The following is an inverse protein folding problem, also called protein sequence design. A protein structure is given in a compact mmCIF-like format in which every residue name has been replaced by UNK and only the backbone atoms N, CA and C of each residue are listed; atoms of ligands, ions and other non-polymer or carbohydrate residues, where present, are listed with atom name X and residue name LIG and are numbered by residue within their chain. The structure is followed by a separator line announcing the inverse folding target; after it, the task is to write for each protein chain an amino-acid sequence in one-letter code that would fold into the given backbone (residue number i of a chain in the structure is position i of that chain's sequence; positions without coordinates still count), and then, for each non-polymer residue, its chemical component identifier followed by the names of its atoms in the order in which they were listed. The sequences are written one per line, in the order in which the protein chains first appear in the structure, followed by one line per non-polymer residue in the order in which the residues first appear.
data_IF_871228477519
#
_entry.id   IF_871228477519
#
_cell.length_a   1.000
_cell.length_b   1.000
_cell.length_c   1.000
_cell.angle_alpha   90.00
_cell.angle_beta   90.00
_cell.angle_gamma   90.00
#
_symmetry.space_group_name_H-M   'P 1'
#
loop_
_entity.id
_entity.type
_entity.pdbx_description
1 polymer ?
#
# COMPACT_ATOMS: atom_id res chain seq x y z
N UNK A 1 9.08 24.40 8.84
CA UNK A 1 7.82 25.35 8.32
C UNK A 1 7.06 25.27 9.45
N UNK A 2 6.34 26.78 9.77
CA UNK A 2 5.80 27.00 11.04
C UNK A 2 4.10 26.88 10.68
N UNK A 3 3.35 26.08 11.22
CA UNK A 3 1.88 26.37 10.75
C UNK A 3 1.53 27.37 10.67
N UNK A 4 -0.02 27.42 10.46
CA UNK A 4 -0.76 28.54 10.18
C UNK A 4 -1.29 28.83 11.56
N UNK A 5 -1.22 27.97 12.21
CA UNK A 5 -1.93 27.55 13.77
C UNK A 5 -0.18 28.88 14.61
N UNK A 6 1.00 28.88 13.97
CA UNK A 6 2.11 29.23 14.69
C UNK A 6 2.66 27.52 15.33
N UNK A 7 2.33 26.86 15.59
CA UNK A 7 2.91 25.91 16.20
C UNK A 7 4.08 25.77 15.19
N UNK A 8 5.62 25.13 15.72
CA UNK A 8 6.57 24.73 15.47
C UNK A 8 5.86 23.24 15.17
N UNK A 9 5.99 22.79 13.80
CA UNK A 9 5.89 21.69 13.11
C UNK A 9 6.94 20.59 13.06
N UNK A 10 7.20 19.41 13.54
CA UNK A 10 8.58 18.58 13.44
C UNK A 10 8.39 17.96 11.83
N UNK A 11 10.08 18.00 11.22
CA UNK A 11 10.07 17.77 10.22
C UNK A 11 9.42 16.18 9.53
N UNK A 12 8.31 15.85 8.93
CA UNK A 12 8.09 14.55 8.23
C UNK A 12 9.33 14.01 7.44
N UNK A 13 10.01 12.25 8.27
CA UNK A 13 10.63 12.14 7.30
C UNK A 13 9.81 10.85 6.42
N UNK A 14 10.99 10.98 5.16
CA UNK A 14 10.31 10.36 3.82
C UNK A 14 11.51 8.83 4.26
N UNK A 15 10.17 8.01 3.65
CA UNK A 15 10.53 6.62 3.96
C UNK A 15 10.03 6.26 2.63
N UNK A 16 11.14 5.42 1.88
CA UNK A 16 11.34 5.07 0.44
C UNK A 16 11.03 3.63 0.59
N UNK A 17 10.36 2.71 -0.46
CA UNK A 17 10.06 1.40 0.03
C UNK A 17 9.74 0.97 -1.57
N UNK A 18 10.77 -0.32 -1.88
CA UNK A 18 10.43 -0.76 -3.51
C UNK A 18 9.99 -2.17 -3.43
N UNK A 19 9.21 -2.90 -4.26
CA UNK A 19 9.08 -4.31 -4.27
C UNK A 19 10.57 -4.83 -4.72
N UNK A 20 11.45 -4.44 -5.13
CA UNK A 20 12.56 -4.68 -6.35
C UNK A 20 13.69 -3.93 -6.65
N UNK A 21 13.95 -3.08 -5.34
CA UNK A 21 15.32 -2.88 -5.16
C UNK A 21 15.50 -1.53 -5.91
N UNK A 22 14.72 -0.99 -6.36
CA UNK A 22 14.73 0.81 -7.44
C UNK A 22 15.16 0.13 -8.80
N UNK A 23 15.07 -1.16 -9.88
CA UNK A 23 15.70 -1.61 -10.53
C UNK A 23 13.81 -1.69 -11.13
N UNK A 24 13.77 -0.93 -12.69
CA UNK A 24 12.74 -2.11 -13.20
C UNK A 24 12.96 -3.28 -13.31
N UNK A 25 11.27 -4.02 -14.17
CA UNK A 25 11.29 -5.48 -13.59
C UNK A 25 9.76 -5.75 -14.89
N UNK A 26 9.97 -6.70 -15.15
CA UNK A 26 8.97 -7.27 -15.70
C UNK A 26 8.03 -8.33 -15.60
N UNK A 27 6.83 -7.90 -15.98
CA UNK A 27 5.76 -8.54 -15.66
C UNK A 27 5.21 -9.59 -17.07
N UNK A 28 5.71 -10.83 -16.96
CA UNK A 28 5.50 -11.69 -18.12
C UNK A 28 3.62 -11.98 -18.03
N UNK A 29 3.54 -12.18 -19.06
CA UNK A 29 1.79 -12.86 -19.45
C UNK A 29 1.81 -14.72 -18.94
N UNK A 30 2.69 -15.51 -17.75
CA UNK A 30 3.01 -16.53 -17.93
C UNK A 30 0.97 -16.65 -17.29
N UNK A 31 0.53 -15.92 -16.32
CA UNK A 31 -0.27 -16.00 -15.60
C UNK A 31 -1.28 -16.48 -16.48
N UNK A 32 -1.54 -15.44 -17.37
CA UNK A 32 -2.60 -15.55 -18.49
C UNK A 32 -2.76 -16.85 -19.06
N UNK A 33 -1.57 -17.69 -19.69
CA UNK A 33 -1.48 -18.92 -20.23
C UNK A 33 -1.92 -20.09 -19.34
N UNK A 34 -1.36 -19.60 -17.45
CA UNK A 34 -1.88 -21.21 -16.90
C UNK A 34 -3.02 -20.71 -16.70
N UNK A 35 -3.72 -19.99 -16.92
CA UNK A 35 -5.66 -19.72 -16.62
C UNK A 35 -5.86 -18.95 -15.29
N UNK A 36 -4.96 -18.47 -14.67
CA UNK A 36 -5.02 -17.21 -13.59
C UNK A 36 -5.59 -16.61 -14.27
N UNK A 37 -6.17 -15.82 -13.14
CA UNK A 37 -7.00 -14.39 -13.29
C UNK A 37 -6.54 -13.27 -13.86
N UNK A 38 -5.31 -13.47 -14.21
CA UNK A 38 -4.52 -12.09 -15.29
C UNK A 38 -3.82 -11.07 -14.15
N UNK A 39 -3.94 -11.31 -13.05
CA UNK A 39 -3.33 -10.33 -12.21
C UNK A 39 -1.78 -10.83 -11.60
N UNK A 40 -0.81 -10.20 -11.38
CA UNK A 40 0.72 -10.71 -11.15
C UNK A 40 0.90 -9.45 -10.03
N UNK A 41 1.02 -10.37 -8.49
CA UNK A 41 1.55 -9.21 -7.42
C UNK A 41 3.11 -9.42 -7.28
N UNK A 42 3.64 -8.89 -7.13
CA UNK A 42 5.14 -8.03 -6.71
C UNK A 42 5.82 -7.73 -5.36
N UNK A 43 6.44 -8.79 -5.14
CA UNK A 43 6.92 -9.59 -5.13
C UNK A 43 6.60 -11.20 -4.70
N UNK A 44 5.79 -11.26 -4.44
CA UNK A 44 5.16 -12.13 -3.59
C UNK A 44 5.20 -13.55 -5.09
N UNK A 45 4.65 -13.47 -6.48
CA UNK A 45 4.49 -14.68 -6.99
C UNK A 45 5.73 -14.73 -8.31
N UNK A 46 6.56 -13.64 -7.98
CA UNK A 46 7.95 -14.40 -8.91
C UNK A 46 9.27 -14.10 -8.14
N UNK A 47 9.89 -14.86 -8.12
CA UNK A 47 11.49 -14.47 -7.71
C UNK A 47 11.87 -13.41 -8.09
N UNK A 48 12.44 -12.64 -7.20
CA UNK A 48 13.31 -11.52 -7.98
C UNK A 48 14.36 -12.07 -8.99
N UNK A 49 13.46 -11.75 -10.35
CA UNK A 49 14.90 -11.35 -12.06
C UNK A 49 15.94 -11.43 -11.87
N UNK A 50 16.09 -10.21 -10.77
CA UNK A 50 17.59 -9.42 -10.72
C UNK A 50 17.93 -9.66 -9.45
N UNK A 51 19.30 -10.11 -9.36
CA UNK A 51 20.16 -10.37 -8.21
C UNK A 51 19.65 -9.33 -7.15
N UNK A 52 19.54 -9.39 -6.13
CA UNK A 52 19.03 -8.61 -5.05
C UNK A 52 18.03 -8.86 -4.22
N UNK A 53 18.07 -8.02 -3.20
CA UNK A 53 17.34 -8.41 -1.89
C UNK A 53 16.68 -7.12 -2.21
N UNK A 54 14.98 -7.47 -2.37
CA UNK A 54 13.86 -6.74 -2.57
C UNK A 54 13.86 -5.45 -1.07
N UNK A 55 13.44 -4.30 -1.52
CA UNK A 55 13.48 -3.56 -0.59
C UNK A 55 11.92 -3.47 -0.04
N UNK A 56 11.31 -4.21 -0.47
CA UNK A 56 9.82 -4.35 0.12
C UNK A 56 9.13 -4.43 1.24
N UNK A 57 10.50 -4.64 2.05
CA UNK A 57 10.13 -5.06 4.02
C UNK A 57 11.05 -4.09 4.46
N UNK A 58 10.76 -2.98 5.08
CA UNK A 58 10.79 -1.95 6.58
C UNK A 58 11.15 -2.41 7.36
N UNK A 59 11.95 -2.39 8.28
CA UNK A 59 12.06 -2.41 9.96
C UNK A 59 11.67 -1.14 10.16
N UNK A 60 10.88 -0.87 11.00
CA UNK A 60 10.19 0.64 11.87
C UNK A 60 11.86 1.06 12.63
N UNK A 61 12.42 1.87 12.61
CA UNK A 61 13.65 2.40 13.46
C UNK A 61 13.34 3.15 14.67
N UNK A 62 12.71 3.48 14.84
CA UNK A 62 11.95 4.80 15.99
C UNK A 62 10.09 4.38 15.79
N UNK A 63 9.77 4.71 17.24
CA UNK A 63 8.49 5.19 17.23
C UNK A 63 8.00 6.41 16.36
N UNK A 64 6.75 6.26 15.71
CA UNK A 64 6.33 7.38 15.10
C UNK A 64 4.79 7.04 14.45
N UNK A 65 4.34 8.00 13.85
CA UNK A 65 3.18 8.45 13.21
C UNK A 65 3.40 8.42 11.84
N UNK A 66 2.96 7.09 10.87
CA UNK A 66 2.71 7.76 9.48
C UNK A 66 1.60 8.50 8.83
N UNK A 67 1.85 9.84 8.64
CA UNK A 67 1.54 10.97 8.29
C UNK A 67 0.42 11.07 6.63
N UNK A 68 1.14 10.68 5.76
CA UNK A 68 0.96 10.43 4.05
C UNK A 68 1.71 9.46 4.08
N UNK A 69 0.62 8.25 2.37
CA UNK A 69 1.44 7.53 1.50
C UNK A 69 1.06 7.65 0.36
N UNK A 70 1.90 7.29 -0.68
CA UNK A 70 1.19 6.56 -2.11
C UNK A 70 2.61 6.26 -2.68
N UNK A 71 1.69 5.43 -3.86
CA UNK A 71 2.44 4.30 -4.50
C UNK A 71 3.15 5.34 -5.72
N UNK A 72 3.26 4.46 -6.54
CA UNK A 72 4.23 5.06 -8.01
C UNK A 72 3.96 3.28 -8.23
N UNK A 73 3.66 3.37 -9.70
CA UNK A 73 3.61 2.53 -10.52
C UNK A 73 3.59 2.42 -11.93
N UNK A 74 4.09 1.72 -12.97
CA UNK A 74 4.42 1.87 -14.36
C UNK A 74 2.52 1.23 -15.08
N UNK A 75 2.77 1.63 -16.71
CA UNK A 75 1.38 0.81 -17.04
C UNK A 75 0.83 -0.35 -17.08
N UNK A 76 0.05 -1.30 -16.80
CA UNK A 76 -0.04 -2.55 -16.27
C UNK A 76 -0.83 -2.28 -14.94
N UNK A 77 0.00 -1.25 -14.36
CA UNK A 77 0.17 -1.45 -12.65
C UNK A 77 -1.76 -0.72 -12.27
N UNK A 78 -2.44 -1.56 -11.10
CA UNK A 78 -3.27 -1.77 -10.87
C UNK A 78 -3.44 -0.98 -9.21
N UNK A 79 -2.85 -1.19 -8.33
CA UNK A 79 -2.44 -0.59 -6.83
C UNK A 79 -1.08 -1.28 -6.72
N UNK A 80 -0.41 -0.52 -5.05
CA UNK A 80 0.30 -0.97 -4.32
C UNK A 80 -0.53 -0.79 -3.03
N UNK A 81 0.08 -2.39 -2.37
CA UNK A 81 -0.51 -2.15 -0.57
C UNK A 81 0.95 -1.96 0.10
N UNK A 82 0.60 -1.25 1.18
CA UNK A 82 1.60 -1.23 2.28
C UNK A 82 0.65 -1.86 3.49
N UNK A 83 1.14 -2.69 4.13
CA UNK A 83 0.62 -3.76 5.08
C UNK A 83 1.84 -3.53 6.31
N UNK A 84 1.37 -3.60 7.71
CA UNK A 84 2.07 -3.56 8.87
C UNK A 84 2.29 -5.28 9.79
N UNK A 85 3.13 -5.45 10.16
CA UNK A 85 2.92 -6.67 11.11
C UNK A 85 4.15 -6.16 12.39
N UNK A 86 3.18 -6.31 13.82
CA UNK A 86 3.89 -5.73 15.09
C UNK A 86 4.18 -7.35 15.10
N UNK A 87 5.35 -7.96 16.20
CA UNK A 87 5.77 -9.14 16.79
C UNK A 87 4.60 -8.75 17.98
N UNK A 88 4.18 -10.38 18.05
CA UNK A 88 3.51 -10.90 19.36
C UNK A 88 1.96 -9.74 19.29
N UNK A 89 1.74 -9.46 18.43
CA UNK A 89 0.49 -8.68 18.09
C UNK A 89 -0.70 -9.44 16.63
N UNK A 90 -1.82 -10.12 17.39
CA UNK A 90 -2.39 -10.31 16.20
C UNK A 90 -3.67 -9.56 15.90
N UNK A 91 -3.85 -9.33 14.76
CA UNK A 91 -5.25 -8.20 14.40
C UNK A 91 -6.40 -8.29 14.83
N UNK A 92 -6.84 -7.25 15.29
CA UNK A 92 -8.37 -7.61 15.96
C UNK A 92 -9.50 -8.27 14.62
N UNK A 93 -9.77 -9.71 15.01
CA UNK A 93 -10.84 -10.34 14.33
C UNK A 93 -12.19 -9.63 14.20
N UNK A 94 -13.05 -9.20 13.53
CA UNK A 94 -14.51 -8.60 13.73
C UNK A 94 -15.17 -9.43 13.10
N UNK A 95 -15.91 -10.71 14.32
CA UNK A 95 -17.42 -10.95 13.16
C UNK A 95 -18.17 -10.45 12.48
N UNK A 96 -18.97 -10.59 11.17
CA UNK A 96 -19.50 -9.93 10.89
C UNK A 96 -20.76 -10.41 10.84
N UNK A 97 -21.38 -11.78 11.34
CA UNK A 97 -22.65 -12.05 11.91
C UNK A 97 -23.85 -11.18 12.35
N UNK A 98 -24.60 -10.52 11.10
CA UNK A 98 -25.31 -9.50 11.81
C UNK A 98 -26.78 -10.20 10.89
N UNK A 99 -27.94 -9.92 11.32
CA UNK A 99 -29.03 -10.22 10.78
C UNK A 99 -29.36 -9.51 9.96
N UNK A 100 -28.95 -8.02 9.07
CA UNK A 100 -29.49 -7.18 8.06
C UNK A 100 -28.37 -7.12 7.12
N UNK A 101 -28.51 -7.16 6.12
CA UNK A 101 -27.78 -7.11 5.23
C UNK A 101 -26.95 -6.08 5.01
N UNK A 102 -27.32 -4.35 5.88
CA UNK A 102 -27.05 -3.21 5.53
C UNK A 102 -26.07 -3.44 7.66
N UNK A 103 -26.61 -3.80 8.14
CA UNK A 103 -25.51 -4.40 9.48
C UNK A 103 -24.17 -4.66 9.20
N UNK A 104 -24.14 -6.45 7.99
CA UNK A 104 -23.36 -6.91 7.67
C UNK A 104 -22.41 -5.53 6.78
N UNK A 105 -23.12 -5.03 5.86
CA UNK A 105 -22.15 -4.31 4.95
C UNK A 105 -21.50 -3.29 5.97
N UNK A 106 -21.85 -2.49 6.99
CA UNK A 106 -21.55 -1.32 7.84
C UNK A 106 -20.56 -2.01 8.68
N UNK A 107 -20.58 -3.15 9.28
CA UNK A 107 -19.39 -4.16 9.99
C UNK A 107 -18.50 -4.61 8.66
N UNK A 108 -18.75 -4.72 7.86
CA UNK A 108 -17.57 -5.32 6.46
C UNK A 108 -16.69 -4.16 6.33
N UNK A 109 -17.25 -2.58 6.31
CA UNK A 109 -16.76 -1.69 6.06
C UNK A 109 -15.51 -1.06 6.84
N UNK A 110 -15.86 -1.51 8.29
CA UNK A 110 -15.26 -1.25 9.54
C UNK A 110 -14.16 -2.02 10.27
N UNK A 111 -14.18 -3.59 9.23
CA UNK A 111 -13.18 -4.83 9.43
C UNK A 111 -12.16 -4.39 8.86
N UNK A 112 -10.83 -5.04 9.68
CA UNK A 112 -9.32 -4.78 9.32
C UNK A 112 -9.06 -5.77 8.15
N UNK A 113 -8.34 -5.20 7.21
CA UNK A 113 -8.16 -5.91 6.10
C UNK A 113 -6.43 -7.06 6.59
N UNK A 114 -6.63 -8.21 6.87
CA UNK A 114 -5.54 -8.53 6.93
C UNK A 114 -4.77 -9.92 6.07
N UNK A 115 -3.89 -10.10 6.22
CA UNK A 115 -3.21 -11.30 5.59
C UNK A 115 -2.38 -12.26 6.93
N UNK A 116 -3.05 -13.12 7.48
CA UNK A 116 -2.27 -13.92 8.33
C UNK A 116 -1.90 -13.03 9.39
N UNK A 117 -1.24 -12.27 9.87
CA UNK A 117 -0.56 -11.44 11.01
C UNK A 117 -0.09 -10.19 10.47
N UNK A 118 -0.50 -9.72 9.28
CA UNK A 118 -0.25 -8.24 8.44
C UNK A 118 -1.28 -7.66 8.62
N UNK A 119 -1.50 -6.64 9.02
CA UNK A 119 -2.94 -5.30 8.68
C UNK A 119 -2.36 -4.64 7.56
N UNK A 120 -3.24 -4.66 6.07
CA UNK A 120 -3.44 -3.53 5.61
C UNK A 120 -3.65 -2.13 6.11
N UNK A 121 -2.26 -1.27 5.84
CA UNK A 121 -3.15 -0.07 6.04
C UNK A 121 -2.95 1.38 5.27
N UNK A 122 -2.49 1.00 3.75
CA UNK A 122 -2.90 1.99 2.53
C UNK A 122 -3.23 0.40 1.57
N UNK A 123 -4.14 0.99 0.82
CA UNK A 123 -3.90 0.74 -1.28
C UNK A 123 -4.03 2.33 -1.56
N UNK A 124 -2.71 1.78 -2.81
CA UNK A 124 -2.93 3.29 -3.08
C UNK A 124 -3.09 2.41 -4.65
N UNK A 125 -3.96 2.88 -5.21
CA UNK A 125 -4.80 2.62 -6.65
C UNK A 125 -3.91 3.18 -7.96
N UNK A 126 -3.82 2.89 -8.64
CA UNK A 126 -3.96 3.70 -10.12
C UNK A 126 -5.20 4.21 -10.77
N UNK A 127 -5.60 5.00 -11.31
CA UNK A 127 -6.28 5.95 -11.82
C UNK A 127 -5.99 5.95 -13.59
N UNK A 128 -6.24 5.72 -14.28
CA UNK A 128 -6.43 6.07 -15.50
C UNK A 128 -6.86 6.64 -16.13
N UNK A 129 -6.79 7.91 -16.88
CA UNK A 129 -7.72 8.90 -17.40
C UNK A 129 -7.92 8.68 -19.22
N UNK A 130 -7.13 7.91 -19.76
CA UNK A 130 -6.65 7.84 -21.21
C UNK A 130 -7.73 6.49 -21.39
N UNK A 131 -8.55 6.70 -22.66
CA UNK A 131 -9.65 5.95 -23.12
C UNK A 131 -8.84 4.05 -23.14
N UNK A 132 -7.72 3.77 -23.40
CA UNK A 132 -7.12 3.11 -23.37
C UNK A 132 -6.65 2.22 -22.66
N UNK A 133 -7.36 2.62 -21.01
CA UNK A 133 -6.88 2.18 -19.51
C UNK A 133 -5.37 1.92 -19.14
N UNK A 134 -5.44 0.58 -18.97
CA UNK A 134 -3.74 0.23 -18.04
C UNK A 134 -2.64 0.42 -19.05
N UNK A 135 -3.28 0.42 -20.60
CA UNK A 135 -1.86 0.11 -20.99
C UNK A 135 -1.35 1.97 -21.72
N UNK A 136 -2.14 2.90 -21.36
CA UNK A 136 -1.27 4.16 -21.10
C UNK A 136 -0.64 4.93 -20.01
N UNK A 137 -0.29 6.32 -20.29
CA UNK A 137 1.09 6.58 -19.34
C UNK A 137 0.24 7.97 -18.55
N UNK A 138 -1.03 8.02 -19.17
CA UNK A 138 -1.87 9.15 -18.48
C UNK A 138 -2.63 8.18 -17.11
N UNK A 139 -1.59 7.99 -16.51
CA UNK A 139 -2.31 7.42 -14.50
C UNK A 139 -1.78 8.42 -13.32
N UNK A 140 -2.94 8.44 -12.59
CA UNK A 140 -2.30 9.02 -11.27
C UNK A 140 -2.66 8.21 -10.24
N UNK A 141 -2.00 8.16 -8.87
CA UNK A 141 -2.12 7.54 -8.26
C UNK A 141 -2.67 7.68 -7.23
N UNK A 142 -3.27 6.96 -6.30
CA UNK A 142 -4.29 7.63 -5.13
C UNK A 142 -3.40 7.59 -4.12
N UNK A 143 -3.64 8.60 -2.98
CA UNK A 143 -2.43 8.80 -1.61
C UNK A 143 -3.27 8.53 -0.64
N UNK A 144 -2.90 8.71 0.79
CA UNK A 144 -3.47 8.43 2.26
C UNK A 144 -4.34 9.80 2.14
N UNK A 145 -5.73 9.42 2.96
CA UNK A 145 -6.53 10.61 3.43
C UNK A 145 -5.62 11.89 4.16
N UNK A 146 -6.18 12.81 3.76
CA UNK A 146 -5.52 14.01 4.84
C UNK A 146 -5.55 13.83 6.75
N UNK A 147 -6.02 13.04 6.93
CA UNK A 147 -6.57 12.59 8.49
C UNK A 147 -5.85 11.88 8.61
N UNK A 148 -4.92 11.08 7.97
CA UNK A 148 -4.14 9.35 7.76
C UNK A 148 -3.24 9.62 8.98
N UNK A 149 -3.16 8.75 10.10
CA UNK A 149 -2.43 8.90 10.87
C UNK A 149 -2.38 7.53 12.03
N UNK A 150 -1.05 6.74 11.36
CA UNK A 150 -0.88 5.27 11.88
C UNK A 150 -0.11 5.37 12.31
N UNK A 151 0.08 4.52 13.65
CA UNK A 151 0.77 4.43 14.66
C UNK A 151 1.49 3.23 13.97
N UNK A 152 2.82 3.65 14.30
CA UNK A 152 4.19 2.43 13.63
C UNK A 152 4.91 2.39 15.08
N UNK A 153 5.59 1.51 15.29
CA UNK A 153 6.57 1.31 16.77
C UNK A 153 7.63 0.37 16.28
N UNK A 154 8.92 1.04 16.77
CA UNK A 154 10.12 0.44 16.45
C UNK A 154 10.06 -0.93 16.51
N UNK A 155 10.57 -1.43 15.75
CA UNK A 155 10.68 -3.01 15.57
C UNK A 155 9.35 -3.65 14.70
N UNK A 156 8.22 -3.34 14.52
CA UNK A 156 7.15 -3.08 13.42
C UNK A 156 7.88 -3.52 11.76
N UNK A 157 7.47 -4.39 11.41
CA UNK A 157 7.66 -4.41 9.87
C UNK A 157 6.59 -3.92 8.65
N UNK A 158 7.22 -3.56 7.99
CA UNK A 158 6.11 -2.71 7.20
C UNK A 158 6.76 -3.47 5.44
N UNK A 159 5.81 -4.00 5.05
CA UNK A 159 5.74 -4.15 3.88
C UNK A 159 4.76 -3.81 2.47
N UNK A 160 5.33 -3.76 1.57
CA UNK A 160 4.63 -3.36 0.18
C UNK A 160 4.79 -4.62 -0.88
N UNK A 161 3.93 -4.10 -1.32
CA UNK A 161 3.80 -5.51 -2.60
C UNK A 161 2.95 -4.52 -3.98
N UNK A 162 3.41 -5.07 -4.94
CA UNK A 162 2.18 -4.33 -6.22
C UNK A 162 1.45 -5.02 -6.79
N UNK A 163 0.31 -4.77 -7.45
CA UNK A 163 -0.20 -5.96 -8.63
C UNK A 163 -0.24 -4.89 -10.11
N UNK A 164 -0.08 -5.84 -10.62
CA UNK A 164 -0.06 -5.55 -11.84
C UNK A 164 -1.26 -6.23 -12.87
N UNK A 165 -1.80 -5.76 -13.64
CA UNK A 165 -2.62 -6.47 -14.71
C UNK A 165 -2.11 -7.26 -16.12
N UNK A 166 -2.11 -8.44 -16.11
CA UNK A 166 -1.14 -9.58 -17.12
C UNK A 166 -2.02 -10.05 -18.06
N UNK A 167 -3.61 -9.51 -17.68
CA UNK A 167 -4.20 -10.45 -18.82
C UNK A 167 -4.16 -9.89 -20.26
N UNK A 168 -3.91 -8.50 -20.25
CA UNK A 168 -3.88 -7.40 -21.89
C UNK A 168 -2.48 -7.66 -22.38
N UNK A 169 -1.28 -7.42 -21.36
CA UNK A 169 -0.16 -7.50 -21.64
C UNK A 169 1.21 -7.84 -21.17
N UNK A 170 2.28 -8.17 -21.03
CA UNK A 170 3.36 -8.81 -20.93
C UNK A 170 4.19 -7.12 -20.61
N UNK A 171 4.65 -6.69 -19.25
CA UNK A 171 5.05 -5.22 -19.30
C UNK A 171 6.62 -5.27 -18.85
N UNK A 172 7.14 -4.84 -19.56
CA UNK A 172 8.85 -4.43 -19.52
C UNK A 172 9.16 -3.58 -18.44
N UNK A 173 8.69 -2.53 -18.77
CA UNK A 173 9.15 -1.21 -17.59
C UNK A 173 8.23 -0.96 -16.14
N UNK A 174 8.00 -2.49 -15.55
CA UNK A 174 7.30 -2.31 -14.25
C UNK A 174 8.02 -1.92 -13.30
N UNK A 175 7.61 -1.08 -12.38
CA UNK A 175 8.04 -0.34 -11.14
C UNK A 175 6.50 -1.02 -10.01
N UNK A 176 6.93 -0.72 -8.93
CA UNK A 176 6.11 -0.47 -7.34
C UNK A 176 7.02 -0.04 -6.12
N UNK A 177 6.82 1.05 -6.34
CA UNK A 177 7.20 1.78 -5.00
C UNK A 177 6.13 2.45 -4.04
N UNK A 178 6.02 2.87 -2.76
CA UNK A 178 5.50 3.43 -2.10
C UNK A 178 6.29 4.68 -1.19
N UNK A 179 6.02 6.04 -1.29
CA UNK A 179 6.42 6.55 -0.51
C UNK A 179 6.01 7.19 1.04
N UNK A 180 6.52 7.16 1.94
CA UNK A 180 5.71 6.98 3.04
C UNK A 180 6.18 8.79 3.82
N UNK A 181 5.60 9.24 4.46
CA UNK A 181 6.28 10.25 5.40
C UNK A 181 5.58 10.07 6.94
N UNK A 182 6.64 9.86 7.94
CA UNK A 182 6.69 9.62 9.30
C UNK A 182 7.11 10.63 10.41
N UNK A 183 5.74 11.44 11.22
CA UNK A 183 6.29 11.84 12.26
C UNK A 183 7.01 11.67 13.37
N UNK A 184 8.16 11.45 13.73
CA UNK A 184 8.96 10.32 14.87
C UNK A 184 8.64 11.02 16.49
N UNK A 185 8.08 9.99 16.87
CA UNK A 185 8.05 10.75 18.58
C UNK A 185 6.51 10.86 18.60
N UNK A 186 5.89 10.91 17.27
CA UNK A 186 4.36 11.15 17.84
C UNK A 186 3.50 10.23 17.76
N UNK A 187 2.49 10.16 18.17
CA UNK A 187 1.09 8.93 18.72
C UNK A 187 0.23 9.30 17.34
N UNK A 188 -0.31 7.94 17.25
CA UNK A 188 -1.41 7.54 15.93
C UNK A 188 -2.24 6.31 16.37
N UNK A 189 -3.14 6.39 15.55
CA UNK A 189 -3.91 5.66 16.01
C UNK A 189 -3.53 4.06 15.77
N UNK A 190 -3.86 2.95 16.25
CA UNK A 190 -3.26 1.84 16.24
C UNK A 190 -4.02 0.87 14.89
N UNK A 191 -3.46 0.54 14.66
CA UNK A 191 -3.77 0.13 13.01
C UNK A 191 -4.36 -1.69 13.51
N UNK A 192 -4.11 -2.05 14.56
CA UNK A 192 -4.34 -3.49 14.83
C UNK A 192 -5.81 -3.82 15.72
N UNK A 193 -6.37 -2.31 15.47
CA UNK A 193 -7.79 -2.20 16.78
C UNK A 193 -8.68 -1.31 16.24
N UNK A 194 -8.03 -0.48 14.86
CA UNK A 194 -8.70 0.33 14.78
C UNK A 194 -8.51 0.35 12.90
N UNK A 195 -9.70 0.59 11.90
CA UNK A 195 -9.36 0.33 10.41
C UNK A 195 -8.35 1.54 10.32
N UNK A 196 -7.74 1.60 9.58
CA UNK A 196 -6.97 2.88 9.23
C UNK A 196 -6.59 2.51 7.26
N UNK A 197 -6.97 1.77 7.01
CA UNK A 197 -6.90 0.85 5.84
C UNK A 197 -8.10 2.27 4.71
N UNK A 198 -8.19 3.31 4.23
CA UNK A 198 -9.03 4.22 3.21
C UNK A 198 -8.47 3.73 1.75
N UNK A 199 -8.93 2.70 1.32
CA UNK A 199 -9.06 3.00 -0.10
C UNK A 199 -9.11 3.92 -1.02
N UNK A 200 -7.82 5.00 -1.19
CA UNK A 200 -8.15 5.54 -2.38
C UNK A 200 -9.05 6.73 -2.80
N UNK A 201 -8.60 8.10 -1.86
CA UNK A 201 -9.57 9.08 -1.78
C UNK A 201 -9.20 10.31 -2.85
N UNK A 202 -7.52 9.98 -2.50
CA UNK A 202 -7.20 11.07 -3.55
C UNK A 202 -6.41 11.17 -4.28
N UNK A 203 -6.41 11.55 -5.72
CA UNK A 203 -5.67 11.29 -6.86
C UNK A 203 -4.05 12.46 -6.61
N UNK A 204 -2.88 12.20 -7.18
CA UNK A 204 -2.10 13.06 -7.14
C UNK A 204 -1.85 12.78 -8.23
N UNK A 205 -1.06 13.81 -8.99
CA UNK A 205 -0.83 13.68 -10.32
C UNK A 205 -1.07 14.37 -11.48
N UNK A 206 -2.57 14.98 -11.45
CA UNK A 206 -3.08 15.62 -11.88
C UNK A 206 -3.50 17.30 -10.97
#
# INVERSE_FOLDING_TARGET
ADSPTGRKMKAARPIWMDVQNGSLYPVFDVYRRAGGDGKFTYPDEQPNAYKGRPKNVWTVDQDGVLLAGAGHLHPGGLYTDLWLKRNGVRPARVSCRQRSAAARRRCRARALTVDGSWVRLLRSKAKYFGKKGPVDWDLAMTGSPANWRVEVRKGDKLRINATYDSSRAAWYESMGIMVLYMAVGERGKNPFKTKVDYIGRTTHGR
#
